data_IF_472109932619
#
_entry.id   IF_472109932619
#
_cell.length_a   1.000
_cell.length_b   1.000
_cell.length_c   1.000
_cell.angle_alpha   90.00
_cell.angle_beta   90.00
_cell.angle_gamma   90.00
#
_symmetry.space_group_name_H-M   'P 1'
#
loop_
_entity.id
_entity.type
_entity.pdbx_description
1 polymer ?
#
# COMPACT_ATOMS: atom_id res chain seq x y z
N UNK A 1 12.59 9.05 -36.78
CA UNK A 1 12.69 7.39 -36.51
C UNK A 1 12.07 7.36 -34.60
N UNK A 2 11.08 7.48 -34.53
CA UNK A 2 10.95 7.69 -33.28
C UNK A 2 11.39 6.27 -32.47
N UNK A 3 12.11 5.95 -31.36
CA UNK A 3 12.62 5.50 -30.61
C UNK A 3 11.73 5.98 -29.11
N UNK A 4 10.43 5.85 -29.53
CA UNK A 4 9.61 5.92 -28.73
C UNK A 4 9.85 5.10 -27.75
N UNK A 5 10.26 4.78 -26.77
CA UNK A 5 10.45 3.44 -25.74
C UNK A 5 8.70 3.61 -25.35
N UNK A 6 7.85 3.08 -25.36
CA UNK A 6 6.63 2.48 -24.90
C UNK A 6 6.64 2.88 -23.57
N UNK A 7 6.52 3.62 -22.36
CA UNK A 7 6.30 4.22 -21.36
C UNK A 7 4.94 3.15 -21.23
N UNK A 8 4.83 2.46 -20.39
CA UNK A 8 3.57 2.06 -19.71
C UNK A 8 3.88 2.57 -18.28
N UNK A 9 3.04 3.75 -18.50
CA UNK A 9 3.39 4.64 -16.89
C UNK A 9 2.31 3.96 -16.10
N UNK A 10 1.54 3.10 -16.30
CA UNK A 10 0.90 2.46 -15.19
C UNK A 10 1.86 1.43 -14.52
N UNK A 11 2.56 0.48 -15.27
CA UNK A 11 3.63 -0.69 -14.79
C UNK A 11 4.26 0.43 -14.03
N UNK A 12 4.97 1.72 -14.48
CA UNK A 12 6.22 1.69 -14.12
C UNK A 12 6.13 2.56 -12.53
N UNK A 13 4.98 3.48 -12.92
CA UNK A 13 4.36 3.49 -11.40
C UNK A 13 3.78 2.54 -10.37
N UNK A 14 3.38 1.08 -10.81
CA UNK A 14 2.78 0.02 -9.90
C UNK A 14 4.62 -0.44 -9.46
N UNK A 15 5.74 -0.36 -10.13
CA UNK A 15 7.06 -0.84 -9.47
C UNK A 15 7.37 -0.11 -8.87
N UNK A 16 7.35 1.46 -8.92
CA UNK A 16 7.62 2.62 -8.26
C UNK A 16 6.94 2.23 -6.78
N UNK A 17 5.56 2.19 -6.77
CA UNK A 17 4.88 2.00 -5.85
C UNK A 17 5.20 0.76 -4.76
N UNK A 18 5.08 -0.82 -5.25
CA UNK A 18 5.89 -1.74 -4.77
C UNK A 18 6.93 -1.74 -4.03
N UNK A 19 8.11 -0.99 -4.74
CA UNK A 19 9.30 -0.86 -4.26
C UNK A 19 9.13 -0.26 -2.91
N UNK A 20 8.92 1.20 -2.74
CA UNK A 20 8.78 2.42 -1.76
C UNK A 20 8.57 1.34 -0.54
N UNK A 21 6.92 0.99 -1.03
CA UNK A 21 6.03 0.35 0.41
C UNK A 21 6.79 -1.13 1.09
N UNK A 22 7.68 -1.81 0.02
CA UNK A 22 8.15 -2.87 0.64
C UNK A 22 9.65 -2.46 1.32
N UNK A 23 10.19 -1.49 0.59
CA UNK A 23 10.93 -0.41 1.38
C UNK A 23 11.02 -0.32 2.96
N UNK A 24 9.71 0.53 2.85
CA UNK A 24 9.02 0.94 4.10
C UNK A 24 8.93 0.08 5.29
N UNK A 25 8.11 -1.21 4.64
CA UNK A 25 7.45 -2.66 5.85
C UNK A 25 9.16 -3.43 6.16
N UNK A 26 9.89 -3.41 5.14
CA UNK A 26 11.36 -4.11 5.90
C UNK A 26 12.16 -3.48 6.69
N UNK A 27 12.26 -1.89 6.50
CA UNK A 27 12.95 -0.92 7.70
C UNK A 27 12.09 -0.60 9.17
N UNK A 28 10.71 -0.96 9.37
CA UNK A 28 9.84 -0.43 10.26
C UNK A 28 9.87 -1.51 11.38
N UNK A 29 10.71 -0.82 12.51
CA UNK A 29 9.98 -1.54 13.51
C UNK A 29 8.65 -1.13 14.38
N UNK A 30 8.22 -0.02 14.11
CA UNK A 30 7.32 0.34 14.51
C UNK A 30 5.88 0.70 13.62
N UNK A 31 4.82 0.55 13.99
CA UNK A 31 3.68 0.08 13.25
C UNK A 31 2.99 1.19 12.81
N UNK A 32 3.04 2.29 14.05
CA UNK A 32 2.36 3.71 13.43
C UNK A 32 3.05 4.49 12.72
N UNK A 33 4.95 4.66 12.96
CA UNK A 33 5.47 4.80 11.98
C UNK A 33 5.09 4.75 10.33
N UNK A 34 5.13 3.23 10.36
CA UNK A 34 4.70 2.71 9.29
C UNK A 34 3.89 3.35 8.69
N UNK A 35 2.65 3.13 9.41
CA UNK A 35 1.19 3.53 8.29
C UNK A 35 0.90 5.21 8.17
N UNK A 36 1.86 5.82 9.17
CA UNK A 36 1.93 7.36 8.60
C UNK A 36 2.80 7.31 6.89
N UNK A 37 3.51 6.82 7.23
CA UNK A 37 4.59 7.12 6.14
C UNK A 37 3.74 6.23 4.71
N UNK A 38 2.81 5.42 5.15
CA UNK A 38 1.99 4.51 3.73
C UNK A 38 0.99 5.48 3.73
N UNK A 39 0.38 6.35 4.27
CA UNK A 39 -0.18 7.69 4.03
C UNK A 39 -0.28 8.46 3.29
N UNK A 40 1.31 9.27 3.49
CA UNK A 40 2.07 9.86 2.70
C UNK A 40 2.10 9.92 1.70
N UNK A 41 2.86 8.44 1.15
CA UNK A 41 2.69 7.51 -0.38
C UNK A 41 1.51 7.63 -0.97
N UNK A 42 0.41 7.55 0.12
CA UNK A 42 -0.94 7.29 -0.57
C UNK A 42 -1.35 8.55 -1.31
N UNK A 43 -1.13 9.68 -0.41
CA UNK A 43 -1.33 11.37 -1.28
C UNK A 43 -0.49 11.46 -2.15
N UNK A 44 1.12 11.00 -2.05
CA UNK A 44 2.05 11.47 -3.01
C UNK A 44 1.12 11.02 -4.79
N UNK A 45 0.96 9.44 -4.60
CA UNK A 45 0.38 8.91 -5.34
C UNK A 45 -0.88 9.23 -5.99
N UNK A 46 -1.64 10.36 -5.44
CA UNK A 46 -2.64 11.11 -5.59
C UNK A 46 -4.04 10.06 -5.44
N UNK A 47 -4.12 9.20 -3.89
CA UNK A 47 -5.06 8.38 -3.73
C UNK A 47 -5.56 7.74 -4.22
N UNK A 48 -4.66 6.64 -4.80
CA UNK A 48 -4.92 5.40 -5.26
C UNK A 48 -5.46 4.05 -4.97
N UNK A 49 -6.88 3.78 -5.58
CA UNK A 49 -8.10 2.88 -5.00
C UNK A 49 -7.62 1.86 -4.50
N UNK A 50 -6.82 1.06 -5.01
CA UNK A 50 -5.98 -0.19 -4.68
C UNK A 50 -5.47 -0.12 -2.69
N UNK A 51 -4.94 1.27 -2.75
CA UNK A 51 -4.31 1.32 -1.50
C UNK A 51 -5.18 1.40 -0.09
N UNK A 52 -6.74 1.73 -0.47
CA UNK A 52 -7.75 2.24 0.33
C UNK A 52 -7.76 1.38 1.75
N UNK A 53 -7.30 -0.22 1.48
CA UNK A 53 -8.08 -1.14 2.25
C UNK A 53 -6.65 -0.71 3.88
N UNK A 54 -5.73 -0.13 3.85
CA UNK A 54 -4.67 0.05 4.45
C UNK A 54 -4.42 1.15 5.25
N UNK A 55 -5.40 2.22 4.75
CA UNK A 55 -4.75 3.32 4.75
C UNK A 55 -5.69 3.46 6.35
N UNK A 56 -4.74 4.20 7.14
CA UNK A 56 -5.52 4.07 8.64
C UNK A 56 -6.34 5.18 9.06
N UNK A 57 -6.89 6.15 8.68
CA UNK A 57 -7.32 7.69 8.84
C UNK A 57 -8.89 7.15 7.88
N UNK A 58 -8.99 6.23 6.76
CA UNK A 58 -10.13 6.02 6.08
C UNK A 58 -10.87 4.86 6.83
N UNK A 59 -12.25 5.31 6.41
CA UNK A 59 -13.18 4.30 6.53
C UNK A 59 -13.17 2.88 6.46
N UNK A 60 -13.45 2.03 7.07
CA UNK A 60 -12.92 0.53 7.32
C UNK A 60 -14.16 0.31 5.85
N UNK A 61 -13.81 -0.66 5.31
CA UNK A 61 -14.62 -1.41 4.49
C UNK A 61 -16.21 -1.91 5.05
N UNK A 62 -17.26 -1.64 4.09
CA UNK A 62 -18.58 -2.56 5.05
C UNK A 62 -18.18 -3.52 5.96
N UNK A 63 -18.77 -3.64 6.69
CA UNK A 63 -18.99 -5.30 7.54
C UNK A 63 -17.51 -5.28 8.85
N UNK A 64 -16.71 -3.63 8.66
CA UNK A 64 -15.62 -3.95 9.63
C UNK A 64 -16.34 -2.80 10.99
N UNK A 65 -16.17 -2.79 11.81
CA UNK A 65 -16.22 -2.24 12.97
C UNK A 65 -15.33 -1.76 13.87
N UNK A 66 -14.48 -0.74 13.49
CA UNK A 66 -13.38 -0.55 14.11
C UNK A 66 -13.23 -0.39 15.61
N UNK A 67 -14.49 -0.12 16.00
CA UNK A 67 -15.06 0.34 18.00
C UNK A 67 -14.69 -0.67 18.88
N UNK A 68 -15.21 -1.97 18.17
CA UNK A 68 -15.14 -3.02 18.49
C UNK A 68 -14.00 -3.94 18.96
N UNK A 69 -12.89 -3.30 18.52
CA UNK A 69 -11.47 -3.95 18.08
C UNK A 69 -10.47 -2.84 18.90
N UNK A 70 -9.02 -3.61 19.86
CA UNK A 70 -8.47 -2.25 20.43
C UNK A 70 -7.63 -1.68 19.17
N UNK A 71 -6.51 -0.77 19.69
CA UNK A 71 -5.83 0.02 18.53
C UNK A 71 -4.74 -1.07 18.12
N UNK A 72 -4.17 -2.09 18.66
CA UNK A 72 -2.76 -2.88 18.11
C UNK A 72 -3.68 -3.89 17.12
N UNK A 73 -5.49 -4.38 17.77
CA UNK A 73 -5.95 -5.01 16.68
C UNK A 73 -6.20 -4.66 15.14
N UNK A 74 -7.15 -3.39 15.63
CA UNK A 74 -6.90 -2.46 14.61
C UNK A 74 -5.49 -2.29 13.68
N UNK A 75 -4.62 -1.81 14.20
CA UNK A 75 -3.25 -1.53 13.50
C UNK A 75 -2.75 -2.86 12.46
N UNK A 76 -3.06 -4.20 13.21
CA UNK A 76 -2.01 -5.47 13.30
C UNK A 76 -3.11 -5.56 11.58
N UNK A 77 -4.87 -5.44 11.69
CA UNK A 77 -5.54 -5.39 10.40
C UNK A 77 -4.80 -4.63 8.96
N UNK A 78 -4.39 -3.45 9.53
CA UNK A 78 -3.60 -2.56 8.52
C UNK A 78 -2.43 -3.32 7.63
N UNK A 79 -1.95 -3.51 9.17
CA UNK A 79 -0.16 -4.26 8.50
C UNK A 79 -0.86 -5.36 7.66
N UNK A 80 -1.47 -6.80 8.10
CA UNK A 80 -1.91 -7.56 7.10
C UNK A 80 -2.79 -7.46 5.99
N UNK A 81 -3.51 -6.10 5.74
CA UNK A 81 -3.74 -5.72 4.44
C UNK A 81 -2.25 -5.52 3.88
N UNK A 82 -1.62 -4.48 4.37
CA UNK A 82 -0.47 -4.00 3.42
C UNK A 82 0.33 -5.30 2.93
N UNK A 83 0.63 -6.31 3.81
CA UNK A 83 1.27 -7.40 3.53
C UNK A 83 0.36 -8.16 2.46
N UNK A 84 -1.19 -8.21 2.34
CA UNK A 84 -1.51 -9.07 1.66
C UNK A 84 -1.28 -8.31 -0.28
N UNK A 85 -1.21 -7.08 -0.05
CA UNK A 85 -1.10 -6.08 -1.03
C UNK A 85 0.20 -6.28 -1.88
N UNK A 86 1.19 -6.47 -0.71
CA UNK A 86 2.41 -6.23 -1.23
C UNK A 86 3.38 -7.86 -1.74
N UNK A 87 2.08 -9.08 -1.57
CA UNK A 87 2.22 -10.07 -1.80
C UNK A 87 1.94 -10.02 -3.05
N UNK A 88 0.43 -9.78 -3.12
CA UNK A 88 -0.04 -9.58 -4.81
C UNK A 88 0.76 -8.65 -6.14
N UNK A 89 1.37 -7.73 -5.55
CA UNK A 89 2.13 -6.77 -5.93
C UNK A 89 3.20 -7.57 -7.15
N UNK A 90 3.79 -8.10 -6.33
CA UNK A 90 5.06 -9.05 -6.13
C UNK A 90 4.50 -10.32 -7.33
N UNK A 91 4.01 -10.92 -7.30
CA UNK A 91 3.05 -11.74 -8.32
C UNK A 91 2.76 -10.96 -9.22
N UNK A 92 2.03 -10.27 -9.40
CA UNK A 92 1.75 -9.26 -10.63
C UNK A 92 3.01 -8.63 -11.63
N UNK A 93 3.85 -8.29 -10.38
CA UNK A 93 5.18 -7.90 -11.27
C UNK A 93 6.13 -8.83 -11.87
N UNK A 94 5.76 -10.27 -11.29
CA UNK A 94 6.16 -11.12 -11.87
C UNK A 94 5.85 -12.02 -13.18
N UNK A 95 4.55 -11.49 -13.52
CA UNK A 95 3.91 -12.44 -14.90
C UNK A 95 3.79 -10.79 -15.83
N UNK A 96 4.53 -9.58 -15.74
CA UNK A 96 4.36 -8.48 -16.91
C UNK A 96 6.00 -8.45 -17.40
#
# INVERSE_FOLDING_TARGET
MDLAIHWNSEIEQRKWKYSILMSMREKNNDYDTLLENVANLYSDFNYPEDMKGFIYYLEPDEGYDSSKYTKNENIRRLIDKLDSFLQSEQKALQEV
#
